data_IF_039416073204
#
_entry.id   IF_039416073204
#
_cell.length_a   1.000
_cell.length_b   1.000
_cell.length_c   1.000
_cell.angle_alpha   90.00
_cell.angle_beta   90.00
_cell.angle_gamma   90.00
#
_symmetry.space_group_name_H-M   'P 1'
#
loop_
_entity.id
_entity.type
_entity.pdbx_description
1 polymer ?
#
# COMPACT_ATOMS: atom_id res chain seq x y z
N UNK A 1 18.71 -29.82 -0.57
CA UNK A 1 19.22 -28.83 -0.04
C UNK A 1 18.74 -28.02 -1.22
N UNK A 2 17.28 -26.64 -0.38
CA UNK A 2 17.09 -25.92 -1.32
C UNK A 2 17.87 -24.94 -0.97
N UNK A 3 18.37 -24.17 -2.02
CA UNK A 3 18.85 -22.55 -1.61
C UNK A 3 17.79 -21.79 -1.40
N UNK A 4 17.48 -20.96 -0.35
CA UNK A 4 17.36 -19.94 0.16
C UNK A 4 17.83 -18.71 -0.94
N UNK A 5 16.80 -18.04 -1.77
CA UNK A 5 17.58 -17.42 -2.44
C UNK A 5 17.58 -15.73 -1.53
N UNK A 6 18.54 -15.82 -0.67
CA UNK A 6 18.29 -14.38 -0.26
C UNK A 6 18.60 -13.56 -0.71
N UNK A 7 17.62 -13.04 -1.47
CA UNK A 7 17.39 -11.43 -1.84
C UNK A 7 17.75 -10.35 -1.29
N UNK A 8 18.99 -9.50 -1.41
CA UNK A 8 19.18 -8.53 -0.79
C UNK A 8 18.56 -7.28 -0.46
N UNK A 9 17.42 -7.04 -0.62
CA UNK A 9 16.26 -6.43 -0.54
C UNK A 9 15.18 -6.22 0.45
N UNK A 10 15.00 -5.31 0.80
CA UNK A 10 13.58 -5.45 1.98
C UNK A 10 12.39 -6.26 1.00
N UNK A 11 11.49 -7.14 2.13
CA UNK A 11 10.67 -7.79 1.29
C UNK A 11 9.12 -6.44 1.57
N UNK A 12 8.24 -7.00 0.79
CA UNK A 12 7.53 -5.74 1.05
C UNK A 12 6.28 -6.01 0.98
N UNK A 13 6.18 -6.45 2.43
CA UNK A 13 4.61 -7.03 3.19
C UNK A 13 3.50 -6.71 2.81
N UNK A 14 3.61 -4.77 2.42
CA UNK A 14 2.33 -4.65 2.39
C UNK A 14 1.02 -5.19 0.85
N UNK A 15 2.53 -5.24 -0.26
CA UNK A 15 1.77 -5.44 -1.40
C UNK A 15 0.56 -6.66 -1.64
N UNK A 16 -0.22 -6.31 -2.15
CA UNK A 16 -1.52 -7.22 -2.25
C UNK A 16 -2.66 -7.55 -1.19
N UNK A 17 -2.15 -6.64 0.12
CA UNK A 17 -2.56 -7.03 1.42
C UNK A 17 -3.69 -6.02 1.38
N UNK A 18 -4.80 -6.58 2.27
CA UNK A 18 -6.34 -5.80 2.27
C UNK A 18 -6.03 -4.25 2.93
N UNK A 19 -6.37 -3.36 2.31
CA UNK A 19 -6.36 -1.95 2.96
C UNK A 19 -7.96 -1.37 2.60
N UNK A 20 -7.94 -0.24 4.06
CA UNK A 20 -8.65 0.69 4.31
C UNK A 20 -8.97 1.45 4.25
N UNK A 21 -9.77 2.88 4.34
CA UNK A 21 -9.43 4.33 4.25
C UNK A 21 -10.66 4.99 4.70
N UNK A 22 -10.30 6.13 5.65
CA UNK A 22 -11.32 6.69 6.27
C UNK A 22 -12.74 6.89 5.64
N UNK A 23 -12.49 7.58 4.36
CA UNK A 23 -13.37 7.65 3.54
C UNK A 23 -13.00 7.80 1.37
N UNK A 24 -13.93 6.87 0.66
CA UNK A 24 -13.35 7.00 -0.54
C UNK A 24 -14.13 8.02 -1.63
N UNK A 25 -13.27 8.42 -2.74
CA UNK A 25 -13.52 9.21 -3.37
C UNK A 25 -13.23 8.69 -4.73
N UNK A 26 -14.72 7.96 -5.27
CA UNK A 26 -14.62 7.15 -5.99
C UNK A 26 -14.20 7.72 -7.51
N UNK A 27 -13.27 6.68 -7.49
CA UNK A 27 -13.08 5.17 -7.94
C UNK A 27 -11.65 4.83 -7.32
N UNK A 28 -11.23 6.33 -6.45
CA UNK A 28 -9.68 6.12 -5.78
C UNK A 28 -10.24 4.85 -4.55
N UNK A 29 -10.00 3.68 -4.56
CA UNK A 29 -10.17 2.64 -3.82
C UNK A 29 -8.46 2.75 -2.44
N UNK A 30 -8.86 2.35 -1.48
CA UNK A 30 -7.64 1.54 -0.55
C UNK A 30 -6.65 0.80 -0.89
N UNK A 31 -6.94 -0.54 -1.34
CA UNK A 31 -6.27 -0.67 -2.44
C UNK A 31 -5.07 -0.46 -3.32
N UNK A 32 -5.26 0.45 -3.91
CA UNK A 32 -4.65 1.19 -4.60
C UNK A 32 -3.33 1.29 -4.38
N UNK A 33 -3.43 1.91 -3.45
CA UNK A 33 -1.79 1.91 -2.16
C UNK A 33 -1.24 0.85 -2.04
N UNK A 34 -1.14 -0.27 -2.79
CA UNK A 34 -0.75 -1.22 -2.33
C UNK A 34 -1.01 -2.55 -3.36
N UNK A 35 -1.41 -2.04 -4.38
CA UNK A 35 -1.29 -2.57 -5.70
C UNK A 35 0.13 -2.91 -6.35
N UNK A 36 1.07 -2.55 -6.01
CA UNK A 36 2.67 -2.73 -6.64
C UNK A 36 2.70 -1.58 -7.48
N UNK A 37 2.22 -1.11 -8.08
CA UNK A 37 2.26 0.33 -9.19
C UNK A 37 2.88 1.33 -8.12
N UNK A 38 4.02 1.95 -8.82
CA UNK A 38 4.04 3.20 -7.46
C UNK A 38 4.39 4.05 -8.38
N UNK A 39 3.66 4.42 -9.66
CA UNK A 39 3.76 5.72 -10.48
C UNK A 39 2.54 6.52 -9.47
N UNK A 40 2.96 8.08 -9.87
CA UNK A 40 2.17 9.29 -9.36
C UNK A 40 1.61 10.04 -10.25
N UNK A 41 1.34 9.33 -11.47
CA UNK A 41 0.33 9.76 -11.94
C UNK A 41 -1.16 9.36 -11.89
N UNK A 42 -2.21 10.26 -11.04
CA UNK A 42 -3.26 9.97 -10.94
C UNK A 42 -3.80 9.71 -12.08
N UNK A 43 -4.15 10.37 -12.91
CA UNK A 43 -4.39 9.35 -14.49
C UNK A 43 -4.67 8.27 -14.60
N UNK A 44 -3.64 7.31 -14.07
CA UNK A 44 -3.24 6.00 -14.29
C UNK A 44 -4.02 5.14 -13.66
N UNK A 45 -5.01 5.60 -12.59
CA UNK A 45 -5.93 5.06 -11.62
C UNK A 45 -5.25 4.24 -10.85
N UNK A 46 -3.86 4.51 -10.42
CA UNK A 46 -3.06 3.53 -9.14
C UNK A 46 -3.14 4.47 -8.04
N UNK A 47 -3.52 5.48 -7.84
CA UNK A 47 -3.76 5.99 -6.67
C UNK A 47 -4.69 5.83 -5.40
N UNK A 48 -4.87 5.62 -4.61
CA UNK A 48 -5.79 5.69 -3.29
C UNK A 48 -6.36 7.66 -2.95
N UNK A 49 -7.50 7.88 -2.91
CA UNK A 49 -7.63 8.74 -2.43
C UNK A 49 -8.88 8.79 -1.55
N UNK A 50 -9.16 9.56 -0.39
CA UNK A 50 -10.44 10.05 0.60
C UNK A 50 -11.06 11.33 0.06
N UNK A 51 -11.85 11.58 0.88
CA UNK A 51 -13.19 12.74 0.63
C UNK A 51 -11.98 13.68 1.30
N UNK A 52 -12.24 14.71 1.06
CA UNK A 52 -11.86 15.86 1.75
C UNK A 52 -12.94 16.18 3.36
N UNK A 53 -12.14 15.63 3.88
CA UNK A 53 -12.43 15.65 5.19
C UNK A 53 -11.52 15.71 6.98
N UNK A 54 -12.00 15.99 8.11
CA UNK A 54 -10.75 15.96 9.44
C UNK A 54 -10.35 14.75 9.29
N UNK A 55 -9.08 14.66 9.46
CA UNK A 55 -8.11 13.47 9.78
C UNK A 55 -8.43 12.85 9.43
N UNK A 56 -8.07 12.60 7.66
CA UNK A 56 -8.23 11.32 7.03
C UNK A 56 -7.35 10.26 7.12
N UNK A 57 -7.77 9.20 7.24
CA UNK A 57 -6.56 7.85 7.17
C UNK A 57 -6.80 6.94 6.37
N UNK A 58 -5.67 6.11 6.34
CA UNK A 58 -5.89 5.06 5.56
C UNK A 58 -4.82 3.84 6.04
N UNK A 59 -4.76 2.52 5.75
CA UNK A 59 -4.80 1.17 6.67
C UNK A 59 -4.65 0.24 5.82
N UNK A 60 -3.31 -0.33 5.70
CA UNK A 60 -3.15 -1.74 5.48
C UNK A 60 -3.52 -3.05 6.35
N UNK A 61 -4.14 -3.96 6.63
CA UNK A 61 -3.37 -5.31 7.50
C UNK A 61 -2.54 -5.98 6.49
N UNK A 62 -1.76 -6.06 7.42
CA UNK A 62 -0.30 -7.15 6.68
C UNK A 62 -0.77 -8.53 6.63
N UNK A 63 -1.89 -9.15 7.49
CA UNK A 63 -2.25 -10.29 7.55
C UNK A 63 -1.21 -11.03 8.45
N UNK A 64 -0.23 -10.74 9.10
CA UNK A 64 0.86 -11.12 9.72
C UNK A 64 1.35 -10.18 11.20
N UNK A 65 2.51 -11.26 11.52
CA UNK A 65 2.96 -9.93 12.65
C UNK A 65 4.77 -9.52 11.43
N UNK A 66 4.94 -8.63 11.77
CA UNK A 66 5.88 -8.53 10.68
C UNK A 66 7.23 -7.09 11.49
N UNK A 67 8.17 -7.46 11.35
CA UNK A 67 9.93 -6.60 12.05
C UNK A 67 9.47 -5.07 10.67
N UNK A 68 9.36 -4.11 10.70
CA UNK A 68 8.93 -3.28 10.00
C UNK A 68 10.37 -2.42 9.93
N UNK A 69 11.18 -2.60 8.70
CA UNK A 69 12.26 -2.16 8.95
C UNK A 69 12.19 -0.59 8.01
N UNK A 70 11.25 -0.70 6.99
CA UNK A 70 11.05 0.66 6.72
C UNK A 70 9.70 0.48 6.13
N UNK A 71 9.21 1.96 6.07
CA UNK A 71 7.90 2.28 5.03
C UNK A 71 8.19 3.52 4.13
N UNK A 72 7.68 3.12 2.94
CA UNK A 72 7.92 4.08 1.69
C UNK A 72 6.21 4.94 1.17
N UNK A 73 6.25 5.76 0.99
CA UNK A 73 4.85 6.44 0.31
C UNK A 73 5.38 6.94 -0.74
N UNK A 74 4.79 6.83 -1.71
CA UNK A 74 4.65 7.66 -3.01
C UNK A 74 3.42 8.28 -3.07
N UNK A 75 3.51 9.79 -4.18
CA UNK A 75 2.19 10.55 -4.80
C UNK A 75 1.44 9.77 -5.61
#
# INVERSE_FOLDING_TARGET
>A
MFMVETTDGLYNAARFKPAIQSSIFYPYYAYLGVDGNYSSDGLEGHCQQTQKEWNPWWMVDLCGQFIIEKIQLTN
#
